data_IF_545758293588
#
_entry.id   IF_545758293588
#
_cell.length_a   1.000
_cell.length_b   1.000
_cell.length_c   1.000
_cell.angle_alpha   90.00
_cell.angle_beta   90.00
_cell.angle_gamma   90.00
#
_symmetry.space_group_name_H-M   'P 1'
#
loop_
_entity.id
_entity.type
_entity.pdbx_description
1 polymer ?
#
# COMPACT_ATOMS: atom_id res chain seq x y z
N UNK A 1 37.20 48.35 -0.26
CA UNK A 1 37.93 47.18 -0.34
C UNK A 1 36.27 46.75 -0.09
N UNK A 2 35.55 45.97 -1.30
CA UNK A 2 34.18 45.17 -1.82
C UNK A 2 34.55 43.52 -1.08
N UNK A 3 33.83 42.97 -0.21
CA UNK A 3 34.00 41.50 -0.07
C UNK A 3 32.33 41.23 0.00
N UNK A 4 32.19 40.85 -1.17
CA UNK A 4 30.61 39.93 -1.34
C UNK A 4 30.11 39.01 -0.05
N UNK A 5 28.57 39.49 -0.04
CA UNK A 5 27.86 38.14 0.24
C UNK A 5 28.02 36.80 0.23
N UNK A 6 28.19 35.70 0.88
CA UNK A 6 27.02 34.62 0.36
C UNK A 6 25.62 34.89 0.68
N UNK A 7 24.93 34.86 -0.23
CA UNK A 7 23.38 35.17 -0.59
C UNK A 7 22.92 33.70 0.61
N UNK A 8 21.88 34.05 1.39
CA UNK A 8 21.19 33.29 1.86
C UNK A 8 20.12 32.95 1.32
N UNK A 9 20.22 32.77 -0.25
CA UNK A 9 19.13 31.64 -0.81
C UNK A 9 18.56 30.92 -0.07
N UNK A 10 17.42 30.33 -0.25
CA UNK A 10 16.70 29.07 -0.22
C UNK A 10 16.21 29.12 1.46
N UNK A 11 15.16 29.77 2.12
CA UNK A 11 13.82 29.17 2.21
C UNK A 11 13.02 28.56 1.10
N UNK A 12 13.64 27.21 0.66
CA UNK A 12 12.76 26.60 0.57
C UNK A 12 11.46 26.76 1.00
N UNK A 13 10.28 27.26 0.97
CA UNK A 13 8.87 26.83 1.37
C UNK A 13 9.06 25.41 -0.48
N UNK A 14 8.98 24.49 1.10
CA UNK A 14 8.73 23.10 0.31
C UNK A 14 7.22 23.72 -0.06
N UNK A 15 6.97 24.07 -1.90
CA UNK A 15 5.84 23.73 -2.31
C UNK A 15 5.45 22.20 -2.69
N UNK A 16 4.88 22.04 -1.56
CA UNK A 16 4.40 20.71 -1.83
C UNK A 16 3.87 20.59 -3.65
N UNK A 17 4.62 19.28 -3.80
CA UNK A 17 4.21 19.04 -5.66
C UNK A 17 2.77 19.23 -5.70
N UNK A 18 2.22 20.26 -6.12
CA UNK A 18 0.79 20.36 -6.61
C UNK A 18 0.71 19.41 -7.08
N UNK A 19 -0.37 18.63 -6.78
CA UNK A 19 -0.68 16.98 -7.33
C UNK A 19 -1.25 17.38 -8.50
N UNK A 20 -0.03 17.21 -9.66
CA UNK A 20 -0.54 17.16 -11.49
C UNK A 20 -1.20 16.38 -11.30
N UNK A 21 -2.42 16.72 -11.79
CA UNK A 21 -3.30 16.10 -12.29
C UNK A 21 -3.37 14.25 -12.38
N UNK A 22 -3.25 13.70 -11.98
CA UNK A 22 -2.35 12.37 -12.15
C UNK A 22 -3.72 11.08 -13.09
N UNK A 23 -3.56 11.19 -14.09
CA UNK A 23 -3.94 10.45 -15.08
C UNK A 23 -4.66 9.39 -14.48
N UNK A 24 -5.99 8.43 -14.39
CA UNK A 24 -6.67 7.87 -13.68
C UNK A 24 -5.79 6.36 -14.12
N UNK A 25 -5.21 6.17 -14.79
CA UNK A 25 -4.37 4.83 -15.06
C UNK A 25 -3.21 4.86 -14.06
N UNK A 26 -2.58 6.32 -13.72
CA UNK A 26 -1.18 6.59 -13.18
C UNK A 26 -1.76 6.63 -11.62
N UNK A 27 -3.28 6.56 -11.23
CA UNK A 27 -3.20 6.58 -9.94
C UNK A 27 -3.89 5.03 -9.41
N UNK A 28 -4.13 4.36 -10.30
CA UNK A 28 -4.25 2.61 -10.63
C UNK A 28 -3.25 2.16 -10.34
N UNK A 29 -2.13 2.32 -11.06
CA UNK A 29 -0.56 2.01 -11.12
C UNK A 29 -0.20 1.99 -9.58
N UNK A 30 -0.31 3.21 -9.19
CA UNK A 30 0.52 4.13 -7.97
C UNK A 30 -0.61 3.12 -7.31
N UNK A 31 -1.58 3.07 -6.93
CA UNK A 31 -2.53 2.15 -5.72
C UNK A 31 -2.29 0.68 -5.89
N UNK A 32 -2.19 0.41 -7.24
CA UNK A 32 -1.98 -0.91 -7.07
C UNK A 32 -0.70 -1.29 -6.55
N UNK A 33 0.42 -0.75 -6.93
CA UNK A 33 2.06 -1.09 -6.59
C UNK A 33 1.73 -0.41 -4.99
N UNK A 34 1.02 0.14 -4.29
CA UNK A 34 1.32 0.40 -2.90
C UNK A 34 0.87 -0.78 -1.86
N UNK A 35 -0.66 -1.04 -2.77
CA UNK A 35 -1.93 -2.36 -2.26
C UNK A 35 -0.24 -3.42 -1.74
N UNK A 36 0.09 -3.75 -3.85
CA UNK A 36 1.28 -4.84 -3.52
C UNK A 36 2.49 -5.11 -2.61
N UNK A 37 2.53 -3.83 -2.41
CA UNK A 37 3.57 -3.76 -1.67
C UNK A 37 3.40 -3.99 -0.15
N UNK A 38 2.26 -3.30 0.24
CA UNK A 38 1.82 -3.72 1.90
C UNK A 38 1.34 -5.02 2.00
N UNK A 39 0.99 -5.47 1.40
CA UNK A 39 0.33 -6.74 0.90
C UNK A 39 1.72 -8.14 1.10
N UNK A 40 2.65 -7.70 0.32
CA UNK A 40 3.93 -8.65 0.24
C UNK A 40 4.40 -8.58 1.63
N UNK A 41 4.58 -7.92 2.18
CA UNK A 41 5.43 -6.54 3.43
C UNK A 41 4.38 -7.48 4.56
N UNK A 42 3.22 -7.39 4.94
CA UNK A 42 2.53 -7.96 5.34
C UNK A 42 2.60 -9.34 5.76
N UNK A 43 2.34 -9.84 4.89
CA UNK A 43 3.16 -11.26 4.75
C UNK A 43 4.00 -12.02 4.82
N UNK A 44 4.88 -11.42 4.57
CA UNK A 44 6.91 -11.48 4.68
C UNK A 44 7.03 -11.70 6.13
N UNK A 45 6.22 -10.61 6.48
CA UNK A 45 6.82 -10.41 8.07
C UNK A 45 5.62 -11.35 8.86
N UNK A 46 4.43 -11.70 8.53
CA UNK A 46 4.10 -13.12 9.24
C UNK A 46 4.61 -14.36 8.74
N UNK A 47 5.34 -14.53 7.40
CA UNK A 47 5.77 -15.90 7.75
C UNK A 47 6.81 -15.92 8.00
N UNK A 48 7.59 -15.33 8.13
CA UNK A 48 9.34 -15.00 9.45
C UNK A 48 8.97 -14.65 10.88
N UNK A 49 8.15 -14.47 11.10
CA UNK A 49 7.54 -14.67 12.87
C UNK A 49 7.17 -16.15 12.83
N UNK A 50 6.40 -16.95 12.29
CA UNK A 50 6.40 -18.42 12.51
C UNK A 50 6.87 -19.33 11.90
N UNK A 51 8.13 -18.64 11.35
CA UNK A 51 9.39 -19.60 10.97
C UNK A 51 10.39 -20.08 12.28
N UNK A 52 10.20 -18.42 13.22
CA UNK A 52 10.96 -18.95 14.78
C UNK A 52 10.20 -19.48 14.83
N UNK A 53 10.63 -20.68 15.85
CA UNK A 53 10.02 -21.14 16.55
C UNK A 53 9.90 -20.90 18.38
N UNK A 54 10.49 -19.60 18.59
CA UNK A 54 10.32 -18.88 19.59
C UNK A 54 9.25 -18.08 19.90
N UNK A 55 8.51 -18.19 18.57
CA UNK A 55 6.76 -17.30 18.71
C UNK A 55 6.12 -18.22 18.43
N UNK A 56 6.18 -19.53 17.93
CA UNK A 56 5.36 -20.69 17.98
C UNK A 56 4.78 -21.37 19.46
N UNK A 57 5.43 -20.84 20.46
CA UNK A 57 5.67 -21.35 21.79
C UNK A 57 4.35 -20.97 22.57
N UNK A 58 4.16 -19.19 22.50
CA UNK A 58 2.90 -18.92 23.20
C UNK A 58 1.39 -19.32 22.42
N UNK A 59 0.35 -19.60 22.88
CA UNK A 59 -0.97 -19.59 22.79
C UNK A 59 -1.59 -17.92 22.31
N UNK A 60 -1.08 -16.57 23.52
CA UNK A 60 -1.22 -15.39 22.75
C UNK A 60 -0.61 -15.06 21.47
N UNK A 61 0.60 -15.65 21.41
CA UNK A 61 0.90 -15.30 19.70
C UNK A 61 0.87 -15.93 18.22
N UNK A 62 0.51 -17.15 18.65
CA UNK A 62 -0.72 -17.99 17.98
C UNK A 62 -2.50 -17.18 17.47
N UNK A 63 -2.49 -16.65 18.61
CA UNK A 63 -3.95 -16.10 18.43
C UNK A 63 -4.20 -14.70 17.29
N UNK A 64 -2.70 -14.10 18.07
CA UNK A 64 -2.68 -12.56 17.25
C UNK A 64 -2.28 -12.74 15.96
N UNK A 65 -0.91 -13.84 15.45
CA UNK A 65 -1.10 -14.46 14.15
C UNK A 65 -2.41 -14.65 13.37
N UNK A 66 -3.07 -15.59 14.01
CA UNK A 66 -4.68 -16.15 13.39
C UNK A 66 -5.14 -15.16 13.18
N UNK A 67 -5.27 -14.00 13.67
CA UNK A 67 -6.00 -12.82 13.51
C UNK A 67 -5.44 -12.30 12.53
N UNK A 68 -4.09 -11.82 12.06
CA UNK A 68 -3.54 -11.44 11.34
C UNK A 68 -3.67 -11.91 9.90
N UNK A 69 -3.67 -13.49 9.70
CA UNK A 69 -3.45 -13.87 8.61
C UNK A 69 -5.35 -14.01 8.42
N UNK A 70 -6.65 -13.67 9.46
CA UNK A 70 -7.91 -13.74 8.75
C UNK A 70 -8.02 -11.91 8.33
N UNK A 71 -7.91 -11.48 9.27
CA UNK A 71 -7.82 -9.86 8.54
C UNK A 71 -7.23 -9.91 6.82
N UNK A 72 -5.91 -10.77 6.69
CA UNK A 72 -5.16 -11.03 5.32
C UNK A 72 -6.46 -11.55 4.69
N UNK A 73 -7.04 -12.74 4.63
CA UNK A 73 -7.39 -13.28 4.14
C UNK A 73 -9.17 -12.22 3.50
N UNK A 74 -9.89 -11.91 4.17
CA UNK A 74 -10.84 -10.64 3.97
C UNK A 74 -10.24 -9.77 3.15
N UNK A 75 -8.99 -9.25 3.57
CA UNK A 75 -8.71 -7.85 2.85
C UNK A 75 -8.33 -8.73 1.38
N UNK A 76 -8.13 -9.51 0.84
CA UNK A 76 -7.44 -10.22 -0.16
C UNK A 76 -9.67 -10.55 -0.61
N UNK A 77 -9.89 -11.11 -0.50
CA UNK A 77 -11.02 -11.43 -0.78
C UNK A 77 -12.36 -10.51 -1.22
N UNK A 78 -11.94 -9.33 -0.23
CA UNK A 78 -12.93 -8.22 -0.79
C UNK A 78 -12.12 -7.81 -1.88
N UNK A 79 -10.95 -7.29 -2.08
CA UNK A 79 -10.17 -6.88 -3.26
C UNK A 79 -11.03 -7.67 -4.63
N UNK A 80 -10.55 -8.55 -4.46
CA UNK A 80 -11.21 -10.14 -5.59
C UNK A 80 -12.86 -9.54 -6.25
N UNK A 81 -13.81 -9.38 -5.32
CA UNK A 81 -14.75 -9.41 -4.81
C UNK A 81 -15.20 -7.82 -5.61
N UNK A 82 -14.40 -7.07 -5.43
CA UNK A 82 -15.01 -5.78 -6.33
C UNK A 82 -14.14 -5.46 -7.19
N UNK A 83 -12.67 -5.88 -7.81
CA UNK A 83 -12.14 -6.24 -9.39
C UNK A 83 -13.42 -6.44 -9.56
N UNK A 84 -14.12 -7.77 -9.39
CA UNK A 84 -15.04 -8.90 -10.50
C UNK A 84 -16.02 -7.63 -10.71
N UNK A 85 -16.92 -7.28 -9.11
CA UNK A 85 -17.86 -6.07 -9.63
C UNK A 85 -17.44 -5.13 -10.70
N UNK A 86 -16.63 -4.67 -10.72
CA UNK A 86 -16.10 -3.66 -11.45
C UNK A 86 -15.88 -4.15 -12.54
N UNK A 87 -15.77 -5.25 -13.09
CA UNK A 87 -15.06 -5.92 -14.43
C UNK A 87 -16.59 -6.39 -15.08
N UNK A 88 -17.45 -6.80 -14.29
CA UNK A 88 -18.64 -7.32 -14.86
C UNK A 88 -19.81 -6.02 -14.77
N UNK A 89 -19.37 -5.09 -14.19
CA UNK A 89 -20.74 -4.06 -14.67
C UNK A 89 -20.06 -3.22 -15.79
N UNK A 90 -18.31 -2.92 -16.24
CA UNK A 90 -17.93 -2.64 -17.12
C UNK A 90 -18.79 -3.69 -18.44
N UNK A 91 -18.16 -4.67 -18.34
CA UNK A 91 -18.84 -6.09 -19.52
C UNK A 91 -20.39 -6.06 -19.56
N UNK A 92 -21.20 -5.54 -18.55
CA UNK A 92 -22.85 -5.07 -18.64
C UNK A 92 -23.00 -4.17 -19.71
N UNK A 93 -22.27 -2.84 -19.55
CA UNK A 93 -22.24 -1.69 -20.42
C UNK A 93 -22.06 -1.85 -21.31
N UNK A 94 -21.17 -2.68 -21.73
CA UNK A 94 -19.96 -2.94 -23.38
C UNK A 94 -21.17 -4.13 -24.34
N UNK A 95 -21.97 -5.00 -23.49
CA UNK A 95 -22.86 -5.64 -23.91
C UNK A 95 -24.20 -5.77 -24.18
N UNK A 96 -24.75 -4.06 -24.01
CA UNK A 96 -26.01 -3.55 -23.25
C UNK A 96 -26.16 -1.96 -24.83
#
# INVERSE_FOLDING_TARGET
MQIQMPDFATGMSESQPEVSALNLEDRLVSALSQASETQYVAKANELYRVQDPANTGSPEDLFLFQTRVSEYNITMSLYAALTRKAVTAIDTVLRA
#
